data_IF_970590362113
#
_entry.id   IF_970590362113
#
_cell.length_a   1.000
_cell.length_b   1.000
_cell.length_c   1.000
_cell.angle_alpha   90.00
_cell.angle_beta   90.00
_cell.angle_gamma   90.00
#
_symmetry.space_group_name_H-M   'P 1'
#
loop_
_entity.id
_entity.type
_entity.pdbx_description
1 polymer ?
#
# COMPACT_ATOMS: atom_id res chain seq x y z
N UNK A 1 -5.20 -28.64 -9.04
CA UNK A 1 -5.03 -27.44 -9.78
C UNK A 1 -4.38 -26.63 -9.62
N UNK A 2 -3.23 -26.44 -9.72
CA UNK A 2 -2.13 -25.23 -9.09
C UNK A 2 -2.57 -23.76 -8.97
N UNK A 3 -2.71 -23.49 -7.58
CA UNK A 3 -3.26 -22.20 -6.87
C UNK A 3 -2.95 -21.14 -7.61
N UNK A 4 -1.51 -20.97 -8.39
CA UNK A 4 -1.52 -20.17 -9.28
C UNK A 4 -2.07 -20.11 -10.56
N UNK A 5 -2.65 -21.27 -10.85
CA UNK A 5 -3.81 -21.60 -12.13
C UNK A 5 -4.93 -20.35 -11.71
N UNK A 6 -5.42 -20.97 -10.61
CA UNK A 6 -6.95 -20.35 -9.88
C UNK A 6 -6.61 -18.97 -9.65
N UNK A 7 -5.46 -18.35 -9.62
CA UNK A 7 -5.36 -16.74 -9.43
C UNK A 7 -5.20 -16.24 -10.80
N UNK A 8 -4.77 -16.69 -11.73
CA UNK A 8 -4.71 -16.68 -13.12
C UNK A 8 -6.55 -16.39 -13.58
N UNK A 9 -6.89 -18.06 -13.37
CA UNK A 9 -8.28 -17.96 -13.75
C UNK A 9 -9.66 -16.63 -13.24
N UNK A 10 -8.81 -16.56 -11.73
CA UNK A 10 -9.70 -15.10 -11.01
C UNK A 10 -9.45 -13.75 -11.59
N UNK A 11 -8.20 -13.89 -12.20
CA UNK A 11 -7.76 -12.55 -12.74
C UNK A 11 -8.39 -12.16 -14.36
N UNK A 12 -8.12 -13.33 -14.60
CA UNK A 12 -8.96 -12.97 -16.23
C UNK A 12 -10.63 -13.39 -16.13
N UNK A 13 -11.37 -14.02 -15.48
CA UNK A 13 -12.39 -13.75 -15.26
C UNK A 13 -12.84 -11.78 -15.05
N UNK A 14 -12.25 -11.58 -13.61
CA UNK A 14 -12.45 -10.66 -12.76
C UNK A 14 -11.89 -9.07 -14.01
N UNK A 15 -11.04 -9.14 -14.07
CA UNK A 15 -10.38 -7.88 -15.11
C UNK A 15 -10.34 -7.92 -16.28
N UNK A 16 -10.58 -9.09 -17.04
CA UNK A 16 -10.04 -9.70 -18.56
C UNK A 16 -11.49 -9.01 -19.22
N UNK A 17 -12.46 -10.31 -18.54
CA UNK A 17 -13.95 -10.38 -18.69
C UNK A 17 -14.71 -9.33 -18.20
N UNK A 18 -14.47 -8.66 -17.13
CA UNK A 18 -14.97 -7.67 -16.88
C UNK A 18 -16.20 -8.61 -16.15
N UNK A 19 -16.25 -9.77 -15.54
CA UNK A 19 -17.06 -10.55 -14.28
C UNK A 19 -17.26 -10.04 -13.19
N UNK A 20 -18.28 -9.61 -12.63
CA UNK A 20 -18.79 -8.48 -11.34
C UNK A 20 -18.72 -9.68 -10.46
N UNK A 21 -17.81 -9.40 -9.13
CA UNK A 21 -17.59 -9.81 -7.86
C UNK A 21 -17.74 -8.68 -6.58
N UNK A 22 -18.66 -8.78 -5.86
CA UNK A 22 -18.99 -8.53 -4.52
C UNK A 22 -17.52 -7.63 -3.72
N UNK A 23 -16.48 -8.09 -4.00
CA UNK A 23 -15.61 -7.73 -3.84
C UNK A 23 -14.04 -7.22 -4.21
N UNK A 24 -14.68 -6.75 -5.43
CA UNK A 24 -13.96 -6.52 -6.73
C UNK A 24 -13.34 -4.78 -6.26
N UNK A 25 -14.41 -4.18 -5.83
CA UNK A 25 -13.87 -2.57 -5.16
C UNK A 25 -12.90 -2.94 -4.13
N UNK A 26 -12.96 -3.44 -3.31
CA UNK A 26 -11.99 -3.52 -2.09
C UNK A 26 -10.42 -3.40 -2.52
N UNK A 27 -10.27 -3.81 -4.00
CA UNK A 27 -8.89 -3.68 -4.37
C UNK A 27 -8.15 -2.55 -4.45
N UNK A 28 -9.27 -1.45 -4.22
CA UNK A 28 -8.83 0.38 -4.32
C UNK A 28 -8.94 0.47 -2.88
N UNK A 29 -7.49 1.12 -2.65
CA UNK A 29 -7.07 1.48 -1.06
C UNK A 29 -8.71 2.19 -0.33
N UNK A 30 -8.77 3.42 -0.89
CA UNK A 30 -10.07 3.95 -0.39
C UNK A 30 -11.10 3.06 0.11
N UNK A 31 -11.66 2.37 -0.53
CA UNK A 31 -12.47 1.15 -0.60
C UNK A 31 -12.47 0.41 0.08
N UNK A 32 -11.11 -0.58 0.05
CA UNK A 32 -10.69 -1.16 1.17
C UNK A 32 -10.77 -0.99 2.63
N UNK A 33 -10.09 0.35 2.87
CA UNK A 33 -10.34 0.89 3.84
C UNK A 33 -11.60 1.57 4.38
N UNK A 34 -12.86 1.47 3.67
CA UNK A 34 -14.11 1.69 3.99
C UNK A 34 -15.07 0.31 4.78
N UNK A 35 -14.69 -0.47 3.78
CA UNK A 35 -14.74 -2.00 3.66
C UNK A 35 -14.30 -2.36 5.69
N UNK A 36 -13.29 -2.15 5.48
CA UNK A 36 -12.28 -2.15 7.32
C UNK A 36 -12.96 -1.50 8.46
N UNK A 37 -13.61 -0.30 7.66
CA UNK A 37 -13.98 0.44 8.94
C UNK A 37 -15.68 0.00 9.30
N UNK A 38 -16.38 -0.44 7.91
CA UNK A 38 -17.66 -0.67 8.31
C UNK A 38 -17.45 -2.44 9.11
N UNK A 39 -16.57 -2.86 9.15
CA UNK A 39 -16.46 -4.33 10.29
C UNK A 39 -15.87 -3.86 11.83
N UNK A 40 -15.71 -2.42 12.06
CA UNK A 40 -15.62 -1.70 13.34
C UNK A 40 -13.85 -1.94 13.28
N UNK A 41 -13.05 -2.48 12.43
CA UNK A 41 -11.70 -2.13 12.82
C UNK A 41 -11.00 -0.68 12.34
N UNK A 42 -10.05 -0.58 12.87
CA UNK A 42 -9.17 0.67 12.81
C UNK A 42 -7.96 0.50 11.47
N UNK A 43 -8.22 1.93 10.80
CA UNK A 43 -7.51 1.87 10.35
C UNK A 43 -6.51 3.16 10.02
N UNK A 44 -5.52 3.37 8.79
CA UNK A 44 -5.03 4.75 8.99
C UNK A 44 -5.82 5.84 9.10
N UNK A 45 -5.60 7.29 9.64
CA UNK A 45 -6.46 8.34 9.95
C UNK A 45 -6.07 9.08 8.47
N UNK A 46 -7.44 9.46 7.46
CA UNK A 46 -7.22 9.63 6.29
C UNK A 46 -7.14 11.28 6.33
N UNK A 47 -5.99 12.02 5.87
CA UNK A 47 -6.00 13.52 6.50
C UNK A 47 -6.06 13.93 4.65
N UNK A 48 -5.91 13.96 3.84
CA UNK A 48 -7.04 14.03 2.33
C UNK A 48 -7.62 12.60 1.40
N UNK A 49 -8.37 13.47 1.08
CA UNK A 49 -8.43 12.90 -0.64
C UNK A 49 -9.11 13.48 -1.63
N UNK A 50 -8.06 13.21 -3.09
CA UNK A 50 -8.73 14.61 -3.79
C UNK A 50 -8.40 13.49 -5.47
N UNK A 51 -8.95 14.11 -5.99
CA UNK A 51 -9.19 13.78 -7.40
C UNK A 51 -8.27 14.58 -8.51
N UNK A 52 -7.62 15.18 -7.87
CA UNK A 52 -6.47 15.97 -8.69
C UNK A 52 -5.13 16.56 -7.90
N UNK A 53 -4.20 15.47 -8.44
CA UNK A 53 -2.82 16.20 -7.74
C UNK A 53 -2.64 17.29 -7.15
N UNK A 54 -3.22 18.22 -7.74
CA UNK A 54 -2.12 19.76 -7.58
C UNK A 54 -3.83 19.96 -6.66
N UNK A 55 -4.45 19.70 -5.93
CA UNK A 55 -5.19 20.07 -4.76
C UNK A 55 -5.07 19.24 -3.43
N UNK A 56 -3.29 18.96 -3.31
CA UNK A 56 -3.03 18.26 -2.09
C UNK A 56 -2.58 19.31 -1.39
N UNK A 57 -2.76 19.17 -0.07
CA UNK A 57 -2.65 20.14 0.79
C UNK A 57 -1.27 20.59 1.11
N UNK A 58 -1.09 22.15 1.62
CA UNK A 58 0.11 22.70 2.14
C UNK A 58 1.23 21.71 2.97
N UNK A 59 1.87 21.29 2.66
CA UNK A 59 2.89 20.50 4.57
C UNK A 59 2.92 21.04 5.46
N UNK A 60 2.27 22.46 5.78
CA UNK A 60 2.61 23.09 7.07
C UNK A 60 1.01 22.82 7.58
N UNK A 61 0.08 21.93 7.28
CA UNK A 61 -1.29 21.68 7.51
C UNK A 61 -1.35 20.29 7.87
N UNK A 62 -0.61 20.05 7.98
CA UNK A 62 -0.13 17.81 7.97
C UNK A 62 0.49 17.49 8.85
N UNK A 63 0.57 16.66 9.67
CA UNK A 63 1.65 16.08 10.65
C UNK A 63 2.75 16.41 10.15
N UNK A 64 3.81 16.13 10.61
CA UNK A 64 5.28 15.55 10.27
C UNK A 64 5.36 14.64 9.78
N UNK A 65 4.81 13.62 10.25
CA UNK A 65 4.73 12.08 9.40
C UNK A 65 3.51 11.65 8.92
N UNK A 66 3.29 11.38 7.77
CA UNK A 66 2.16 11.13 6.83
C UNK A 66 3.00 10.46 5.12
N UNK A 67 2.04 9.90 4.87
CA UNK A 67 2.29 9.27 3.79
C UNK A 67 1.46 9.51 2.13
N UNK A 68 1.55 9.77 1.36
CA UNK A 68 0.89 10.33 0.08
C UNK A 68 0.91 9.34 -0.46
N UNK A 69 -0.13 8.98 -1.58
CA UNK A 69 -0.33 7.15 -1.97
C UNK A 69 -1.30 7.42 -3.16
N UNK A 70 -1.49 7.10 -4.38
CA UNK A 70 -2.19 6.95 -5.30
C UNK A 70 -3.31 5.64 -4.26
N UNK A 71 -4.60 6.14 -4.76
CA UNK A 71 -5.54 4.80 -4.18
C UNK A 71 -5.70 3.51 -5.45
N UNK A 72 -5.21 3.91 -6.53
CA UNK A 72 -5.02 2.64 -7.13
C UNK A 72 -3.68 2.23 -6.86
N UNK A 73 -2.71 1.21 -7.82
CA UNK A 73 -1.53 0.79 -7.94
C UNK A 73 -1.34 -0.31 -6.84
N UNK A 74 0.64 -0.70 -7.03
CA UNK A 74 1.20 -1.42 -6.15
C UNK A 74 2.72 -1.55 -6.22
N UNK A 75 3.38 -1.69 -5.81
CA UNK A 75 5.29 -1.93 -5.45
C UNK A 75 5.69 -0.82 -5.33
N UNK A 76 4.60 0.07 -3.82
CA UNK A 76 5.08 1.14 -3.70
C UNK A 76 5.37 2.56 -4.72
N UNK A 77 4.86 2.06 -6.06
CA UNK A 77 4.90 3.17 -7.11
C UNK A 77 4.54 5.00 -6.68
N UNK A 78 4.96 5.40 -7.10
CA UNK A 78 4.36 6.78 -6.38
C UNK A 78 3.87 7.21 -4.67
N UNK A 79 4.45 6.35 -4.45
CA UNK A 79 4.55 6.30 -2.69
C UNK A 79 5.57 7.05 -1.87
N UNK A 80 4.94 7.63 -1.60
CA UNK A 80 5.65 8.99 -0.35
C UNK A 80 5.49 9.00 1.30
N UNK A 81 6.47 8.15 1.70
CA UNK A 81 6.39 7.90 2.96
C UNK A 81 7.22 9.24 3.96
N UNK A 82 6.80 10.44 4.40
CA UNK A 82 7.46 11.11 4.69
C UNK A 82 7.32 11.49 6.19
N UNK A 83 8.50 11.98 6.47
CA UNK A 83 8.85 12.43 7.82
C UNK A 83 9.48 14.24 8.24
N UNK A 84 9.36 14.81 8.14
CA UNK A 84 9.42 16.39 8.28
C UNK A 84 10.51 16.52 6.88
N UNK A 85 8.90 16.45 5.44
CA UNK A 85 9.64 16.36 4.43
C UNK A 85 10.48 15.08 3.94
N UNK A 86 11.15 14.61 4.45
CA UNK A 86 12.29 13.41 4.20
C UNK A 86 11.50 12.38 3.96
N UNK A 87 11.36 11.86 2.38
CA UNK A 87 10.97 10.35 2.13
C UNK A 87 11.71 9.23 2.33
N UNK A 88 11.36 8.47 3.41
CA UNK A 88 11.58 7.69 3.95
C UNK A 88 12.25 6.35 3.28
N UNK A 89 11.41 6.21 1.69
CA UNK A 89 11.80 5.21 0.74
C UNK A 89 12.70 5.95 0.34
N UNK A 90 13.37 6.90 -0.06
CA UNK A 90 14.25 7.07 -1.16
C UNK A 90 15.27 8.11 -0.43
N UNK A 91 15.36 8.17 0.86
CA UNK A 91 15.67 9.27 1.81
C UNK A 91 16.39 10.91 1.34
N UNK A 92 15.61 11.29 0.49
CA UNK A 92 15.54 12.39 -0.24
C UNK A 92 14.27 13.74 0.41
N UNK A 93 15.21 14.72 0.25
CA UNK A 93 13.68 15.84 0.82
C UNK A 93 12.77 15.97 -0.43
N UNK A 94 11.56 16.05 0.00
CA UNK A 94 10.56 16.47 -1.30
C UNK A 94 10.03 17.33 -0.79
N UNK A 95 9.76 18.68 -1.42
CA UNK A 95 8.90 19.53 -1.46
C UNK A 95 6.95 18.92 -1.59
N UNK A 96 5.97 20.17 -1.51
CA UNK A 96 4.74 19.37 -2.48
C UNK A 96 4.96 19.52 -3.57
N UNK A 97 5.61 20.77 -4.14
CA UNK A 97 5.33 20.87 -5.68
C UNK A 97 6.28 19.74 -6.85
N UNK A 98 7.53 19.54 -5.82
CA UNK A 98 8.27 18.52 -6.58
C UNK A 98 7.47 17.21 -6.30
N UNK A 99 6.92 16.81 -5.42
CA UNK A 99 5.94 15.43 -5.59
C UNK A 99 5.05 15.42 -6.51
N UNK A 100 4.28 16.87 -6.45
CA UNK A 100 2.75 17.13 -7.80
C UNK A 100 3.50 17.15 -9.08
N UNK A 101 4.85 17.42 -9.13
CA UNK A 101 5.28 17.40 -10.53
C UNK A 101 6.05 16.11 -10.81
N UNK A 102 6.31 15.46 -10.11
CA UNK A 102 6.49 14.08 -10.03
C UNK A 102 5.67 13.33 -10.61
N UNK A 103 4.46 13.17 -10.08
CA UNK A 103 3.10 12.55 -9.82
C UNK A 103 2.65 12.70 -11.39
N UNK A 104 2.71 13.89 -11.60
CA UNK A 104 1.74 14.44 -12.94
C UNK A 104 2.75 13.90 -14.08
N UNK A 105 4.23 13.79 -14.09
CA UNK A 105 4.91 13.14 -14.94
C UNK A 105 4.85 11.57 -15.17
N UNK A 106 4.02 11.39 -14.46
CA UNK A 106 3.94 9.44 -14.59
C UNK A 106 2.90 8.99 -15.20
N UNK A 107 2.85 8.03 -16.51
CA UNK A 107 2.08 7.86 -16.91
C UNK A 107 0.51 6.83 -16.50
N UNK A 108 1.00 5.99 -15.47
CA UNK A 108 0.21 5.51 -14.92
C UNK A 108 -0.72 6.01 -13.96
N UNK A 109 -0.51 7.05 -13.63
CA UNK A 109 -1.30 8.16 -12.92
C UNK A 109 -2.50 8.87 -13.67
N UNK A 110 -2.14 9.02 -14.69
CA UNK A 110 -2.49 10.26 -15.81
C UNK A 110 -3.70 8.95 -16.51
N UNK A 111 -3.20 8.27 -17.20
CA UNK A 111 -3.93 7.50 -17.80
C UNK A 111 -5.75 6.58 -17.17
N UNK A 112 -5.37 6.81 -15.24
CA UNK A 112 -6.19 6.33 -15.08
C UNK A 112 -7.85 7.29 -14.26
N UNK A 113 -8.04 8.08 -15.02
CA UNK A 113 -8.93 8.74 -14.30
C UNK A 113 -10.00 8.80 -13.23
N UNK A 114 -9.87 7.37 -12.84
CA UNK A 114 -10.41 7.06 -11.53
C UNK A 114 -9.43 6.97 -10.29
N UNK A 115 -8.26 7.16 -11.05
CA UNK A 115 -6.85 7.13 -9.45
C UNK A 115 -6.88 8.73 -8.74
N UNK A 116 -7.16 8.22 -7.80
CA UNK A 116 -7.62 9.36 -6.38
C UNK A 116 -6.18 9.23 -5.64
N UNK A 117 -5.37 10.74 -5.35
CA UNK A 117 -4.17 10.59 -4.17
C UNK A 117 -5.09 10.77 -2.78
N UNK A 118 -4.03 9.96 -2.21
CA UNK A 118 -4.60 10.08 -0.56
C UNK A 118 -3.60 10.57 0.17
N UNK A 119 -3.70 11.55 1.34
CA UNK A 119 -2.76 11.20 2.71
C UNK A 119 -3.44 11.02 3.35
N UNK A 120 -2.44 10.37 4.58
CA UNK A 120 -2.92 9.42 5.60
C UNK A 120 -1.76 8.89 6.51
N UNK A 121 -2.46 8.83 7.87
CA UNK A 121 -1.70 8.71 8.82
C UNK A 121 -0.52 7.78 8.77
N UNK A 122 1.28 8.51 8.71
CA UNK A 122 2.07 7.41 9.31
C UNK A 122 2.15 6.70 10.35
N UNK A 123 2.14 5.12 9.80
CA UNK A 123 2.37 4.07 10.93
C UNK A 123 3.63 4.03 11.44
N UNK A 124 3.62 3.53 12.28
CA UNK A 124 5.12 3.65 13.34
C UNK A 124 5.57 2.16 13.41
N UNK A 125 6.24 1.98 13.49
CA UNK A 125 6.98 0.51 13.27
C UNK A 125 6.75 0.17 14.83
N UNK A 126 6.69 -0.85 15.15
CA UNK A 126 6.40 -1.59 16.17
C UNK A 126 7.37 -1.32 17.34
N UNK A 127 8.76 -1.44 16.87
CA UNK A 127 10.05 -1.32 17.66
C UNK A 127 10.94 -0.25 17.61
N UNK A 128 10.48 0.55 16.44
CA UNK A 128 10.91 2.13 15.73
C UNK A 128 10.39 3.11 15.54
N UNK A 129 10.49 4.48 16.14
CA UNK A 129 9.90 5.20 15.82
C UNK A 129 10.23 5.65 14.49
N UNK A 130 11.65 5.40 13.60
CA UNK A 130 11.81 5.81 12.84
C UNK A 130 12.10 5.04 11.51
N UNK A 131 11.37 4.21 11.36
CA UNK A 131 11.43 3.08 10.67
C UNK A 131 10.28 2.80 9.75
N UNK A 132 10.00 2.65 8.87
CA UNK A 132 9.08 2.31 8.09
C UNK A 132 8.29 1.10 8.56
N UNK A 133 7.11 1.01 8.78
CA UNK A 133 6.14 -0.32 9.48
C UNK A 133 6.42 -1.13 8.33
N UNK A 134 6.32 -2.40 9.07
CA UNK A 134 7.02 -3.85 8.32
C UNK A 134 5.77 -3.96 7.02
N UNK A 135 5.20 -4.84 6.39
CA UNK A 135 4.50 -5.07 5.31
C UNK A 135 4.51 -6.99 5.99
N UNK A 136 3.00 -6.67 6.37
CA UNK A 136 1.71 -8.15 6.62
C UNK A 136 1.01 -8.56 5.32
N UNK A 137 1.41 -9.94 4.85
CA UNK A 137 0.68 -10.41 4.19
C UNK A 137 -0.02 -11.52 4.15
N UNK A 138 -1.29 -11.63 4.37
CA UNK A 138 -1.99 -12.47 4.97
C UNK A 138 -2.42 -13.54 3.79
N UNK A 139 -2.25 -14.75 3.44
CA UNK A 139 -2.74 -15.84 2.34
C UNK A 139 -3.43 -16.71 2.88
N UNK A 140 -4.87 -16.06 2.56
CA UNK A 140 -6.10 -17.40 3.31
C UNK A 140 -6.36 -18.11 2.15
N UNK A 141 -6.88 -18.94 2.75
CA UNK A 141 -8.06 -20.38 1.63
C UNK A 141 -8.99 -20.41 2.67
N UNK A 142 -10.12 -19.30 2.04
CA UNK A 142 -11.39 -19.19 2.89
C UNK A 142 -11.06 -18.82 3.74
N UNK A 143 -11.66 -19.42 5.35
CA UNK A 143 -11.20 -18.78 6.82
C UNK A 143 -10.26 -18.82 7.48
N UNK A 144 -9.14 -19.81 6.61
CA UNK A 144 -8.32 -19.97 7.32
C UNK A 144 -6.27 -20.06 6.74
N UNK A 145 -5.65 -19.02 7.70
CA UNK A 145 -4.69 -18.38 7.53
C UNK A 145 -3.80 -19.61 7.05
N UNK A 146 -3.13 -19.65 5.37
CA UNK A 146 -2.27 -20.70 5.14
C UNK A 146 -0.93 -20.50 5.42
N UNK A 147 -0.85 -18.69 5.49
CA UNK A 147 0.75 -18.22 6.31
C UNK A 147 0.73 -16.73 6.12
N UNK A 148 1.24 -15.97 6.51
CA UNK A 148 2.22 -14.91 6.35
C UNK A 148 3.22 -14.51 6.35
N UNK A 149 3.18 -13.39 5.50
CA UNK A 149 4.66 -13.12 4.60
C UNK A 149 4.84 -11.70 5.07
N UNK A 150 6.32 -11.73 6.35
CA UNK A 150 5.88 -10.30 6.57
C UNK A 150 7.39 -9.71 5.75
N UNK A 151 7.25 -8.84 5.36
CA UNK A 151 8.36 -7.89 5.09
C UNK A 151 8.82 -6.69 5.64
N UNK A 152 10.27 -6.59 6.09
CA UNK A 152 10.72 -5.64 6.53
C UNK A 152 11.72 -4.96 5.90
N UNK A 153 11.16 -3.21 5.86
CA UNK A 153 11.66 -2.66 4.61
C UNK A 153 12.62 -1.85 4.86
N UNK A 154 14.13 -2.54 4.70
CA UNK A 154 15.30 -2.19 5.55
C UNK A 154 15.66 -0.78 4.58
N UNK A 155 15.59 -0.85 3.00
CA UNK A 155 15.69 0.44 1.83
C UNK A 155 15.16 -0.17 1.16
N UNK A 156 14.14 0.94 0.44
CA UNK A 156 13.33 0.98 -0.37
C UNK A 156 13.66 1.00 -1.77
N UNK A 157 15.03 1.29 -2.08
CA UNK A 157 16.11 1.29 -3.27
C UNK A 157 16.33 0.02 -3.56
N UNK A 158 16.67 -0.74 -2.39
CA UNK A 158 17.58 -2.01 -2.40
C UNK A 158 16.87 -2.73 -2.00
N UNK A 159 15.56 -3.56 -3.04
CA UNK A 159 15.26 -4.71 -2.55
C UNK A 159 15.73 -5.72 -2.13
N UNK A 160 16.79 -6.18 -2.15
CA UNK A 160 17.33 -7.15 -1.85
C UNK A 160 18.38 -7.09 -0.41
N UNK A 161 18.01 -5.43 0.19
CA UNK A 161 17.49 -5.41 1.67
C UNK A 161 16.95 -5.86 2.56
N UNK A 162 15.06 -6.39 1.74
CA UNK A 162 14.73 -6.28 2.70
C UNK A 162 14.77 -7.63 3.17
N UNK A 163 14.35 -8.06 4.32
CA UNK A 163 14.23 -9.50 4.82
C UNK A 163 12.33 -9.89 4.09
N UNK A 164 12.58 -11.27 4.69
CA UNK A 164 11.17 -11.99 4.28
C UNK A 164 10.99 -12.72 5.16
N UNK A 165 10.06 -12.67 6.27
CA UNK A 165 9.66 -14.18 6.80
C UNK A 165 8.65 -14.52 6.72
N UNK A 166 8.31 -15.86 6.73
CA UNK A 166 7.30 -16.38 6.54
C UNK A 166 6.94 -17.40 7.79
N UNK A 167 5.28 -17.04 9.00
CA UNK A 167 4.72 -17.69 9.55
C UNK A 167 3.40 -18.06 9.41
N UNK A 168 3.26 -19.10 10.11
CA UNK A 168 1.83 -19.79 10.14
C UNK A 168 0.88 -18.89 11.25
N UNK A 169 0.12 -19.45 11.39
CA UNK A 169 -1.10 -18.53 11.96
C UNK A 169 -0.57 -18.92 13.49
N UNK A 170 0.21 -19.32 14.03
CA UNK A 170 0.29 -19.54 15.67
C UNK A 170 1.88 -18.55 15.71
N UNK A 171 2.31 -17.83 14.38
CA UNK A 171 3.39 -17.11 14.07
C UNK A 171 4.75 -17.82 14.46
N UNK A 172 4.82 -18.72 14.42
CA UNK A 172 5.93 -19.82 14.32
C UNK A 172 6.79 -19.55 12.54
N UNK A 173 7.59 -19.47 12.41
CA UNK A 173 8.87 -19.41 11.71
C UNK A 173 8.22 -20.66 10.42
N UNK A 174 8.10 -20.50 9.20
CA UNK A 174 7.68 -21.71 8.11
C UNK A 174 8.73 -21.50 7.27
N UNK A 175 9.85 -22.81 7.11
CA UNK A 175 10.68 -22.67 6.36
C UNK A 175 10.28 -23.33 4.79
N UNK A 176 9.86 -22.70 4.04
CA UNK A 176 9.65 -22.66 2.58
C UNK A 176 10.68 -23.56 2.02
N UNK A 177 11.21 -24.78 1.77
CA UNK A 177 12.28 -25.01 0.89
C UNK A 177 11.49 -25.69 -0.37
N UNK A 178 12.05 -24.29 -1.26
CA UNK A 178 11.73 -23.84 -2.83
C UNK A 178 12.63 -25.00 -3.43
#
# INVERSE_FOLDING_TARGET
TLFSARIQDRRKRWWVNGEDHEFKHIAEKIQGQKFVESLGLSVPERYFVGERIESIPEFVDLPEKFVIKPSRGWSSNNVFVLNKGRNMLDGKKWSRNEIVAFISSQPSVNENAKTKLMIEEYLVHWSEKNKIADDYKFFMFGSEIAYVSIIERNDAKKMKSNRFWNVNEDWELIDFQV
#
